data_IF_663069384035
#
_entry.id   IF_663069384035
#
_cell.length_a   1.000
_cell.length_b   1.000
_cell.length_c   1.000
_cell.angle_alpha   90.00
_cell.angle_beta   90.00
_cell.angle_gamma   90.00
#
_symmetry.space_group_name_H-M   'P 1'
#
loop_
_entity.id
_entity.type
_entity.pdbx_description
1 polymer ?
#
# COMPACT_ATOMS: atom_id res chain seq x y z
N UNK A 1 -14.57 22.47 -2.73
CA UNK A 1 -13.56 22.23 -3.55
C UNK A 1 -13.33 20.52 -3.73
N UNK A 2 -14.02 19.47 -4.91
CA UNK A 2 -13.57 18.30 -5.16
C UNK A 2 -11.75 18.36 -5.75
N UNK A 3 -11.26 17.47 -5.03
CA UNK A 3 -9.96 16.57 -5.58
C UNK A 3 -10.00 16.15 -6.97
N UNK A 4 -9.85 16.98 -7.83
CA UNK A 4 -9.81 16.48 -9.36
C UNK A 4 -9.52 15.02 -9.87
N UNK A 5 -10.37 14.18 -10.27
CA UNK A 5 -10.33 12.54 -10.79
C UNK A 5 -8.95 12.84 -11.36
N UNK A 6 -7.88 13.93 -12.02
CA UNK A 6 -6.84 13.42 -12.70
C UNK A 6 -6.14 14.23 -12.20
N UNK A 7 -6.19 14.88 -11.29
CA UNK A 7 -5.16 15.25 -10.08
C UNK A 7 -4.60 13.77 -8.93
N UNK A 8 -5.53 12.87 -8.76
CA UNK A 8 -5.55 11.89 -7.79
C UNK A 8 -4.35 10.83 -9.35
N UNK A 9 -4.85 11.01 -10.73
CA UNK A 9 -3.97 9.94 -11.51
C UNK A 9 -2.88 10.87 -12.04
N UNK A 10 -2.70 12.08 -11.77
CA UNK A 10 -1.07 12.80 -12.17
C UNK A 10 -0.29 12.05 -10.98
N UNK A 11 -0.94 11.97 -9.73
CA UNK A 11 -0.16 11.36 -8.28
C UNK A 11 0.24 10.09 -8.84
N UNK A 12 -0.31 9.25 -8.95
CA UNK A 12 -1.00 7.89 -9.09
C UNK A 12 0.27 7.53 -9.84
N UNK A 13 0.57 8.16 -11.13
CA UNK A 13 1.49 8.11 -12.06
C UNK A 13 2.58 8.53 -11.64
N UNK A 14 3.25 9.80 -11.21
CA UNK A 14 4.82 10.24 -10.27
C UNK A 14 4.94 9.09 -9.68
N UNK A 15 3.53 8.29 -8.63
CA UNK A 15 4.08 7.86 -7.32
C UNK A 15 5.20 6.70 -7.98
N UNK A 16 4.61 6.50 -9.00
CA UNK A 16 5.28 4.82 -9.94
C UNK A 16 6.98 5.03 -10.11
N UNK A 17 7.17 6.21 -10.07
CA UNK A 17 8.58 6.97 -10.32
C UNK A 17 9.22 7.51 -9.21
N UNK A 18 9.07 7.39 -8.05
CA UNK A 18 9.93 8.23 -7.01
C UNK A 18 9.80 7.49 -5.87
N UNK A 19 11.05 7.57 -5.10
CA UNK A 19 11.09 7.46 -4.09
C UNK A 19 11.12 8.74 -3.19
N UNK A 20 9.61 9.17 -2.73
CA UNK A 20 9.41 10.40 -1.98
C UNK A 20 9.97 10.58 -0.94
N UNK A 21 10.49 11.86 -0.45
CA UNK A 21 10.64 12.62 0.77
C UNK A 21 9.55 12.91 1.62
N UNK A 22 10.17 12.66 2.67
CA UNK A 22 9.19 12.39 4.06
C UNK A 22 7.93 13.15 4.21
N UNK A 23 7.64 14.55 3.66
CA UNK A 23 6.72 15.85 3.88
C UNK A 23 5.95 15.34 2.84
N UNK A 24 6.53 15.13 1.38
CA UNK A 24 5.84 14.83 -0.20
C UNK A 24 5.04 13.29 0.16
N UNK A 25 5.46 12.57 0.93
CA UNK A 25 4.94 11.16 1.38
C UNK A 25 3.70 11.34 2.11
N UNK A 26 3.65 12.36 3.42
CA UNK A 26 2.01 12.51 4.02
C UNK A 26 1.79 13.35 3.32
N UNK A 27 1.97 14.24 2.35
CA UNK A 27 0.98 15.10 1.52
C UNK A 27 -0.19 14.04 0.96
N UNK A 28 0.91 13.00 -0.15
CA UNK A 28 0.16 11.91 -1.13
C UNK A 28 -0.63 11.44 -0.49
N UNK A 29 -0.13 10.31 0.85
CA UNK A 29 -1.15 9.66 1.65
C UNK A 29 -2.51 10.50 1.67
N UNK A 30 -2.64 11.92 2.26
CA UNK A 30 -3.55 12.90 2.61
C UNK A 30 -4.74 12.76 1.16
N UNK A 31 -4.10 12.95 -0.40
CA UNK A 31 -4.59 13.42 -0.86
C UNK A 31 -5.52 11.74 -1.76
N UNK A 32 -4.57 10.27 -1.47
CA UNK A 32 -5.23 9.68 -1.87
C UNK A 32 -5.66 8.81 -0.68
N UNK A 33 -6.09 8.66 0.62
CA UNK A 33 -7.39 9.01 1.25
C UNK A 33 -8.18 9.61 1.15
N UNK A 34 -8.34 10.81 0.82
CA UNK A 34 -9.12 11.85 -0.01
C UNK A 34 -9.98 11.33 -1.45
N UNK A 35 -9.15 10.81 -2.12
CA UNK A 35 -9.76 9.90 -3.54
C UNK A 35 -10.64 8.82 -2.61
N UNK A 36 -10.21 7.93 -1.71
CA UNK A 36 -11.16 7.19 -1.86
C UNK A 36 -12.16 7.36 -0.94
N UNK A 37 -12.59 8.30 -0.33
CA UNK A 37 -13.72 8.94 -0.09
C UNK A 37 -14.63 9.39 -1.36
N UNK A 38 -14.18 9.65 -2.19
CA UNK A 38 -14.97 9.74 -3.63
C UNK A 38 -14.96 8.53 -4.39
N UNK A 39 -13.95 7.72 -4.29
CA UNK A 39 -14.05 6.66 -5.13
C UNK A 39 -13.36 5.25 -4.29
N UNK A 40 -14.01 5.30 -3.33
CA UNK A 40 -13.86 3.50 -2.23
C UNK A 40 -13.31 2.32 -3.23
N UNK A 41 -13.91 1.98 -4.46
CA UNK A 41 -13.80 0.91 -5.23
C UNK A 41 -12.45 0.70 -6.48
N UNK A 42 -11.63 2.10 -5.97
CA UNK A 42 -10.52 2.35 -7.06
C UNK A 42 -9.52 1.52 -6.11
N UNK A 43 -9.07 0.12 -6.62
CA UNK A 43 -8.26 -1.06 -6.49
C UNK A 43 -6.63 -0.26 -6.17
N UNK A 44 -6.17 0.75 -7.62
CA UNK A 44 -5.08 0.68 -7.51
C UNK A 44 -4.73 2.44 -6.53
N UNK A 45 -5.56 3.02 -6.20
CA UNK A 45 -5.21 4.16 -5.15
C UNK A 45 -5.34 3.25 -4.14
N UNK A 46 -5.92 2.23 -3.56
CA UNK A 46 -5.76 1.68 -2.45
C UNK A 46 -4.22 0.87 -2.37
N UNK A 47 -3.79 0.12 -3.70
CA UNK A 47 -2.66 -0.50 -3.79
C UNK A 47 -1.85 0.52 -3.56
N UNK A 48 -1.46 2.44 -3.95
CA UNK A 48 -0.54 2.83 -3.94
C UNK A 48 -0.81 3.34 -2.56
N UNK A 49 -1.70 3.98 -1.90
CA UNK A 49 -1.80 3.81 -0.49
C UNK A 49 -0.89 2.81 0.44
N UNK A 50 -0.94 1.73 0.45
CA UNK A 50 -0.21 0.35 0.75
C UNK A 50 1.47 0.77 0.45
N UNK A 51 1.59 1.04 -0.85
CA UNK A 51 2.99 1.40 -0.60
C UNK A 51 3.52 2.46 0.26
N UNK A 52 2.86 3.52 -0.07
CA UNK A 52 3.17 4.76 0.59
C UNK A 52 3.46 4.34 2.56
N UNK A 53 2.70 3.31 3.03
CA UNK A 53 2.51 3.14 4.24
C UNK A 53 3.61 2.10 4.32
N UNK A 54 4.38 1.23 3.42
CA UNK A 54 5.00 0.43 3.51
C UNK A 54 6.87 1.13 3.45
N UNK A 55 6.28 2.16 2.81
CA UNK A 55 7.46 2.48 2.17
C UNK A 55 8.23 3.39 3.94
N UNK A 56 6.98 3.85 4.51
CA UNK A 56 7.00 4.88 5.59
C UNK A 56 7.27 4.13 6.93
N UNK A 57 7.07 2.51 6.90
CA UNK A 57 7.11 1.15 7.59
C UNK A 57 8.94 0.87 7.65
N UNK A 58 9.36 0.38 6.73
CA UNK A 58 10.72 0.54 5.82
C UNK A 58 11.70 1.09 6.51
N UNK A 59 11.08 2.41 6.18
CA UNK A 59 12.64 3.56 6.55
C UNK A 59 11.94 4.40 7.89
N UNK A 60 11.38 3.89 8.84
CA UNK A 60 11.33 4.31 9.69
C UNK A 60 12.00 3.73 10.84
N UNK A 61 13.17 4.68 11.64
CA UNK A 61 13.75 4.50 12.74
C UNK A 61 13.33 3.96 14.31
N UNK A 62 11.72 4.49 14.11
CA UNK A 62 10.82 3.81 15.59
C UNK A 62 10.37 2.62 15.43
N UNK A 63 10.87 1.75 15.84
CA UNK A 63 10.07 0.32 15.42
C UNK A 63 8.60 0.01 15.52
N UNK A 64 7.99 0.96 16.96
CA UNK A 64 6.46 1.04 17.21
C UNK A 64 5.98 1.89 16.01
N UNK A 65 5.67 2.76 15.30
CA UNK A 65 5.74 3.78 14.35
C UNK A 65 6.18 3.02 13.10
N UNK A 66 7.32 2.07 12.33
CA UNK A 66 7.40 1.50 11.36
C UNK A 66 6.57 -0.12 11.25
N UNK A 67 6.08 -0.54 12.67
CA UNK A 67 5.09 -1.33 13.03
C UNK A 67 3.73 -1.09 12.38
N UNK A 68 3.11 0.16 13.13
CA UNK A 68 2.04 0.36 12.57
C UNK A 68 1.91 1.17 11.28
N UNK A 69 2.63 1.05 10.69
CA UNK A 69 2.94 1.68 9.21
C UNK A 69 2.43 0.44 8.29
N UNK A 70 3.46 -0.60 9.10
CA UNK A 70 3.22 -1.93 7.61
C UNK A 70 1.99 -2.77 8.05
N UNK A 71 1.28 -2.21 9.29
CA UNK A 71 0.04 -3.03 9.50
C UNK A 71 -1.02 -2.31 8.34
N UNK A 72 -0.99 -0.77 8.49
CA UNK A 72 -1.31 -0.54 7.45
C UNK A 72 -1.32 -0.27 5.97
N UNK A 73 -0.39 -1.05 5.72
CA UNK A 73 0.00 -1.39 4.36
C UNK A 73 -0.65 -2.41 4.48
N UNK A 74 -0.60 -3.41 4.99
CA UNK A 74 -1.00 -4.87 5.06
C UNK A 74 -2.64 -4.51 4.79
N UNK A 75 -3.49 -3.79 5.61
CA UNK A 75 -4.59 -3.70 5.55
C UNK A 75 -5.10 -3.17 4.23
N UNK A 76 -4.67 -2.22 3.54
CA UNK A 76 -4.71 -1.42 2.08
C UNK A 76 -4.43 -2.50 1.28
N UNK A 77 -3.52 -3.59 1.10
CA UNK A 77 -3.40 -4.32 0.14
C UNK A 77 -4.21 -5.84 0.54
N UNK A 78 -4.95 -6.29 1.90
CA UNK A 78 -5.89 -6.66 1.65
C UNK A 78 -7.13 -6.39 0.97
N UNK A 79 -7.58 -5.07 1.18
CA UNK A 79 -8.51 -4.28 1.03
C UNK A 79 -8.21 -4.19 -1.11
N UNK A 80 -7.16 -3.89 -1.49
CA UNK A 80 -7.07 -4.04 -2.96
C UNK A 80 -7.26 -5.61 -3.57
N UNK A 81 -6.75 -6.56 -2.38
CA UNK A 81 -6.81 -7.87 -3.04
C UNK A 81 -8.29 -8.12 -3.20
N UNK A 82 -9.01 -7.79 -2.33
CA UNK A 82 -10.59 -7.89 -1.99
C UNK A 82 -11.32 -7.55 -3.43
N UNK A 83 -10.78 -6.21 -4.04
CA UNK A 83 -11.34 -5.51 -4.50
C UNK A 83 -10.95 -6.46 -6.16
N UNK A 84 -9.71 -6.29 -6.25
CA UNK A 84 -9.33 -7.12 -7.45
C UNK A 84 -9.83 -8.40 -7.81
N UNK A 85 -9.96 -8.98 -6.14
CA UNK A 85 -10.73 -10.32 -6.69
C UNK A 85 -11.81 -10.47 -7.18
N UNK A 86 -12.91 -9.43 -6.86
CA UNK A 86 -13.84 -9.42 -7.38
C UNK A 86 -14.21 -8.81 -8.93
N UNK A 87 -13.24 -8.13 -9.54
CA UNK A 87 -12.96 -7.92 -10.85
C UNK A 87 -12.50 -9.26 -11.68
N UNK A 88 -11.80 -10.06 -11.15
CA UNK A 88 -11.01 -11.10 -11.73
C UNK A 88 -12.28 -11.79 -11.59
N UNK A 89 -13.31 -12.46 -10.59
CA UNK A 89 -14.01 -13.29 -10.82
C UNK A 89 -15.40 -13.33 -12.03
N UNK A 90 -15.12 -11.31 -12.21
CA UNK A 90 -16.04 -10.88 -13.60
C UNK A 90 -15.37 -11.01 -14.93
N UNK A 91 -14.27 -10.78 -15.32
CA UNK A 91 -13.07 -11.00 -15.87
C UNK A 91 -11.75 -11.99 -15.59
N UNK A 92 -11.88 -12.76 -15.54
CA UNK A 92 -10.92 -13.99 -15.11
C UNK A 92 -9.40 -14.19 -16.33
N UNK A 93 -9.88 -13.84 -17.64
CA UNK A 93 -8.26 -13.62 -18.47
C UNK A 93 -8.07 -12.15 -18.25
N UNK A 94 -7.82 -11.58 -17.49
CA UNK A 94 -7.57 -10.07 -17.17
C UNK A 94 -6.36 -10.72 -16.60
N UNK A 95 -4.95 -10.67 -17.53
CA UNK A 95 -3.84 -11.05 -16.66
C UNK A 95 -3.29 -9.54 -16.12
N UNK A 96 -3.41 -8.70 -16.18
CA UNK A 96 -2.86 -7.13 -15.63
C UNK A 96 -3.60 -7.35 -13.77
N UNK A 97 -4.91 -8.07 -14.00
CA UNK A 97 -5.40 -8.13 -12.31
C UNK A 97 -4.84 -9.47 -12.10
N UNK A 98 -4.63 -10.45 -12.72
CA UNK A 98 -4.22 -11.78 -11.55
C UNK A 98 -2.61 -11.09 -11.34
N UNK A 99 -2.00 -10.89 -11.78
CA UNK A 99 -0.36 -10.14 -12.00
C UNK A 99 -0.44 -9.41 -10.78
N UNK A 100 -1.62 -8.09 -10.56
CA UNK A 100 -1.60 -7.27 -8.94
C UNK A 100 -2.02 -8.70 -7.97
N UNK A 101 -3.09 -9.37 -8.38
CA UNK A 101 -2.92 -10.06 -7.26
C UNK A 101 -1.44 -11.03 -6.80
N UNK A 102 -0.79 -11.68 -7.40
CA UNK A 102 -0.01 -12.43 -6.90
C UNK A 102 1.10 -11.29 -6.20
N UNK A 103 1.07 -10.03 -7.07
CA UNK A 103 2.44 -8.95 -6.18
C UNK A 103 1.64 -9.01 -5.13
N UNK A 104 0.69 -8.50 -4.50
CA UNK A 104 -0.26 -8.24 -3.65
C UNK A 104 0.13 -9.22 -2.47
N UNK A 105 -0.39 -10.73 -2.50
CA UNK A 105 0.51 -11.77 -1.80
C UNK A 105 1.60 -11.86 -1.57
N UNK A 106 2.79 -11.35 -2.59
CA UNK A 106 4.25 -11.35 -1.95
C UNK A 106 4.46 -10.27 -1.08
N UNK A 107 4.04 -9.61 -1.15
CA UNK A 107 3.72 -7.88 -0.72
C UNK A 107 3.62 -8.12 1.08
N UNK A 108 2.45 -8.74 1.40
CA UNK A 108 1.87 -9.07 1.98
C UNK A 108 2.59 -10.37 3.05
N UNK A 109 3.15 -11.59 2.01
CA UNK A 109 3.74 -12.03 2.88
C UNK A 109 5.34 -11.96 3.70
N UNK A 110 6.01 -10.93 2.88
CA UNK A 110 7.19 -10.09 3.13
C UNK A 110 6.90 -8.99 4.48
N UNK A 111 6.15 -8.74 4.31
CA UNK A 111 5.48 -7.44 5.33
C UNK A 111 5.65 -8.20 6.64
N UNK A 112 4.58 -9.08 6.77
CA UNK A 112 4.95 -10.52 7.92
C UNK A 112 5.91 -10.31 7.99
N UNK A 113 6.67 -11.12 7.58
CA UNK A 113 8.26 -11.69 7.40
C UNK A 113 9.35 -11.36 8.42
N UNK A 114 9.22 -10.16 7.86
CA UNK A 114 10.21 -8.57 8.43
C UNK A 114 9.94 -8.48 9.90
N UNK A 115 9.14 -8.29 10.50
CA UNK A 115 8.79 -8.26 11.94
C UNK A 115 9.20 -9.54 12.99
N UNK A 116 8.99 -10.69 11.97
CA UNK A 116 9.15 -12.04 13.24
C UNK A 116 10.54 -12.11 12.84
N UNK A 117 11.36 -12.02 12.28
CA UNK A 117 12.90 -12.14 12.19
C UNK A 117 13.09 -10.60 13.05
N UNK A 118 13.08 -9.83 12.84
CA UNK A 118 13.48 -8.66 13.93
C UNK A 118 13.19 -9.00 15.33
N UNK A 119 11.60 -9.53 15.89
CA UNK A 119 11.21 -9.78 16.95
C UNK A 119 11.63 -11.22 17.52
N UNK A 120 12.46 -12.42 16.47
CA UNK A 120 13.10 -13.38 16.37
C UNK A 120 14.91 -13.04 17.39
N UNK A 121 15.52 -11.81 16.19
CA UNK A 121 16.46 -11.96 16.73
C UNK A 121 16.48 -11.11 18.10
N UNK A 122 15.81 -10.40 18.24
CA UNK A 122 15.94 -9.43 20.07
C UNK A 122 15.68 -10.55 21.37
N UNK A 123 14.99 -11.54 20.70
CA UNK A 123 14.86 -12.91 22.44
C UNK A 123 15.87 -13.72 22.40
N UNK A 124 16.58 -13.44 21.31
CA UNK A 124 18.32 -14.10 21.50
C UNK A 124 19.45 -13.40 22.06
N UNK A 125 18.90 -11.95 22.98
CA UNK A 125 20.22 -11.07 23.46
C UNK A 125 19.66 -11.03 24.31
N UNK A 126 19.06 -11.45 25.33
CA UNK A 126 18.57 -12.22 26.72
C UNK A 126 20.02 -12.44 27.52
#
# INVERSE_FOLDING_TARGET
>A
MAGDLDTVRALAREWKNYSLLPIERKEAIMKLEQALEVDPKRHATVFILGNAHSQQGFFNPNEQVALGCLDKATQCFEHAMKLVTLFLKRDPANFFLLKMVIIFCSLTSLIRYIPDVTRSNNQGKL
#
